data_IF_447627480012
#
_entry.id   IF_447627480012
#
_cell.length_a   1.000
_cell.length_b   1.000
_cell.length_c   1.000
_cell.angle_alpha   90.00
_cell.angle_beta   90.00
_cell.angle_gamma   90.00
#
_symmetry.space_group_name_H-M   'P 1'
#
loop_
_entity.id
_entity.type
_entity.pdbx_description
1 polymer ?
#
# COMPACT_ATOMS: atom_id res chain seq x y z
N UNK A 1 -7.68 -1.35 -11.12
CA UNK A 1 -6.61 -0.71 -9.97
C UNK A 1 -5.48 -1.06 -9.29
N UNK A 2 -4.65 -0.62 -9.89
CA UNK A 2 -3.73 -1.81 -9.85
C UNK A 2 -2.64 -1.40 -8.52
N UNK A 3 -1.93 -1.60 -7.43
CA UNK A 3 -1.19 -1.02 -6.54
C UNK A 3 -0.35 -0.25 -7.23
N UNK A 4 0.29 -0.84 -7.81
CA UNK A 4 1.30 -0.11 -9.10
C UNK A 4 1.07 1.21 -9.54
N UNK A 5 -0.54 1.40 -10.13
CA UNK A 5 -1.29 2.24 -10.38
C UNK A 5 -1.41 3.34 -9.63
N UNK A 6 -1.41 3.05 -7.72
CA UNK A 6 -1.76 3.98 -7.07
C UNK A 6 -0.35 4.53 -6.56
N UNK A 7 1.08 3.60 -6.68
CA UNK A 7 2.33 3.97 -7.01
C UNK A 7 2.65 5.59 -7.70
N UNK A 8 2.83 4.92 -8.94
CA UNK A 8 2.43 5.72 -10.06
C UNK A 8 1.68 7.23 -9.77
N UNK A 9 0.44 7.25 -8.87
CA UNK A 9 -0.36 8.49 -8.56
C UNK A 9 0.77 8.75 -7.55
N UNK A 10 0.82 7.99 -6.50
CA UNK A 10 0.95 9.11 -5.85
C UNK A 10 2.76 9.52 -5.71
N UNK A 11 3.39 9.31 -6.30
CA UNK A 11 4.93 9.62 -6.63
C UNK A 11 4.56 10.83 -7.77
N UNK A 12 3.59 10.88 -8.84
CA UNK A 12 3.64 11.98 -9.79
C UNK A 12 2.72 12.99 -9.20
N UNK A 13 1.96 12.34 -8.08
CA UNK A 13 1.41 13.85 -7.30
C UNK A 13 2.20 14.53 -6.37
N UNK A 14 3.45 13.74 -6.24
CA UNK A 14 4.52 13.91 -5.27
C UNK A 14 5.77 15.07 -5.68
N UNK A 15 5.62 14.72 -7.05
CA UNK A 15 6.64 15.19 -7.79
C UNK A 15 6.54 16.26 -8.85
N UNK A 16 4.89 16.23 -9.54
CA UNK A 16 4.26 16.96 -10.17
C UNK A 16 4.92 17.04 -11.35
N UNK A 17 5.68 16.05 -11.85
CA UNK A 17 6.31 16.70 -13.23
C UNK A 17 6.62 15.19 -13.64
N UNK A 18 5.55 15.12 -15.18
CA UNK A 18 5.98 13.26 -15.22
C UNK A 18 7.23 13.09 -15.83
N UNK A 19 8.25 13.54 -16.27
CA UNK A 19 9.53 13.05 -16.71
C UNK A 19 10.33 12.76 -15.30
N UNK A 20 10.15 13.45 -14.47
CA UNK A 20 11.06 13.12 -13.50
C UNK A 20 10.02 12.03 -12.56
N UNK A 21 9.08 11.97 -12.34
CA UNK A 21 8.56 10.95 -11.80
C UNK A 21 8.59 9.46 -12.42
N UNK A 22 8.36 9.64 -13.97
CA UNK A 22 9.08 8.48 -14.40
C UNK A 22 10.43 8.11 -13.81
N UNK A 23 11.39 8.94 -14.55
CA UNK A 23 12.60 8.59 -13.87
C UNK A 23 12.76 8.02 -12.16
N UNK A 24 12.32 8.79 -11.39
CA UNK A 24 12.15 8.13 -10.18
C UNK A 24 11.96 6.51 -10.30
N UNK A 25 10.60 6.38 -10.84
CA UNK A 25 10.03 5.49 -10.68
C UNK A 25 11.00 4.41 -11.81
N UNK A 26 11.90 4.69 -12.52
CA UNK A 26 12.56 3.80 -13.63
C UNK A 26 11.87 3.39 -14.37
N UNK A 27 10.84 3.91 -14.98
CA UNK A 27 9.71 3.70 -16.07
C UNK A 27 9.98 4.96 -17.05
N UNK A 28 9.46 4.42 -18.02
CA UNK A 28 9.48 5.50 -19.59
C UNK A 28 8.70 6.85 -19.04
N UNK A 29 8.80 7.59 -19.46
CA UNK A 29 7.11 8.87 -19.59
C UNK A 29 5.85 8.35 -20.13
N UNK A 30 6.29 7.79 -21.48
CA UNK A 30 5.02 7.15 -21.50
C UNK A 30 4.25 6.38 -21.18
N UNK A 31 4.97 5.46 -20.53
CA UNK A 31 4.37 4.46 -19.63
C UNK A 31 3.27 5.00 -18.29
N UNK A 32 4.40 6.04 -17.76
CA UNK A 32 3.74 6.76 -16.78
C UNK A 32 2.42 7.39 -16.78
N UNK A 33 2.32 8.00 -18.28
CA UNK A 33 1.23 8.73 -18.78
C UNK A 33 0.06 7.71 -18.89
N UNK A 34 0.14 6.46 -19.92
CA UNK A 34 -0.58 5.77 -20.23
C UNK A 34 -1.23 4.94 -18.21
N UNK A 35 -0.84 4.46 -17.61
CA UNK A 35 -0.89 4.14 -16.73
C UNK A 35 -1.65 5.07 -15.85
N UNK A 36 -1.32 6.48 -15.59
CA UNK A 36 -2.32 7.36 -15.52
C UNK A 36 -3.48 7.55 -15.56
N UNK A 37 -3.57 7.44 -17.53
CA UNK A 37 -4.63 7.76 -17.84
C UNK A 37 -5.49 6.60 -17.32
N UNK A 38 -4.94 5.69 -18.16
CA UNK A 38 -5.76 4.38 -17.27
C UNK A 38 -6.65 4.13 -15.70
N UNK A 39 -5.99 4.39 -14.72
CA UNK A 39 -6.28 5.11 -13.46
C UNK A 39 -7.42 5.79 -13.41
N UNK A 40 -7.30 7.15 -14.12
CA UNK A 40 -8.25 8.27 -14.66
C UNK A 40 -9.51 7.31 -15.18
N UNK A 41 -9.58 6.96 -16.22
CA UNK A 41 -10.71 6.41 -16.74
C UNK A 41 -11.12 5.11 -16.02
N UNK A 42 -10.94 4.79 -15.27
CA UNK A 42 -11.49 3.71 -14.36
C UNK A 42 -11.96 4.08 -13.36
N UNK A 43 -11.89 5.46 -12.37
CA UNK A 43 -12.09 5.97 -11.62
C UNK A 43 -13.34 6.76 -12.09
N UNK A 44 -13.15 7.24 -13.76
CA UNK A 44 -13.90 8.48 -13.37
C UNK A 44 -14.24 10.14 -13.90
N UNK A 45 -12.91 10.40 -13.43
CA UNK A 45 -12.26 11.62 -13.04
C UNK A 45 -10.68 11.85 -13.42
N UNK A 46 -10.29 13.23 -13.78
CA UNK A 46 -9.12 13.45 -14.04
C UNK A 46 -8.94 13.78 -12.53
N UNK A 47 -7.36 13.28 -12.22
CA UNK A 47 -6.24 13.80 -10.97
C UNK A 47 -5.51 14.53 -10.85
N UNK A 48 -4.92 14.83 -12.93
CA UNK A 48 -4.45 15.78 -12.63
C UNK A 48 -4.47 17.12 -13.66
N UNK A 49 -4.06 17.97 -13.61
CA UNK A 49 -4.55 19.03 -14.81
C UNK A 49 -3.53 19.61 -15.06
N UNK A 50 -3.59 20.33 -16.18
CA UNK A 50 -2.54 21.09 -16.70
C UNK A 50 -2.59 22.45 -16.31
N UNK A 51 -1.71 23.32 -16.09
CA UNK A 51 -1.85 24.56 -16.03
C UNK A 51 -0.56 25.28 -16.08
N UNK A 52 -0.85 25.97 -16.72
CA UNK A 52 0.50 27.12 -17.71
C UNK A 52 1.92 26.16 -17.56
N UNK A 53 1.40 25.05 -18.14
CA UNK A 53 2.81 24.01 -18.61
C UNK A 53 3.06 23.73 -17.47
N UNK A 54 2.33 23.39 -16.72
CA UNK A 54 2.77 23.04 -15.20
C UNK A 54 1.54 21.98 -14.79
N UNK A 55 2.01 20.37 -14.00
CA UNK A 55 0.54 19.60 -14.03
C UNK A 55 0.46 19.96 -12.21
N UNK A 56 -0.64 20.03 -12.07
CA UNK A 56 -1.21 19.97 -10.76
C UNK A 56 -2.33 18.92 -10.33
N UNK A 57 -2.65 18.83 -8.89
CA UNK A 57 -3.69 17.98 -8.76
C UNK A 57 -5.14 18.34 -9.30
N UNK A 58 -5.83 17.38 -9.08
CA UNK A 58 -7.88 18.13 -9.78
C UNK A 58 -7.57 18.25 -7.94
N UNK A 59 -8.87 18.89 -7.36
CA UNK A 59 -9.88 18.13 -6.36
C UNK A 59 -10.12 17.09 -6.17
N UNK A 60 -10.05 16.41 -7.49
CA UNK A 60 -10.42 14.84 -7.24
C UNK A 60 -8.80 14.21 -6.83
N UNK A 61 -8.01 14.65 -7.59
CA UNK A 61 -6.19 14.26 -6.91
C UNK A 61 -6.63 14.47 -5.73
N UNK A 62 -6.88 15.85 -4.96
CA UNK A 62 -6.00 16.30 -3.69
C UNK A 62 -7.34 15.39 -2.88
N UNK A 63 -8.52 14.90 -3.31
CA UNK A 63 -9.08 13.80 -1.86
C UNK A 63 -8.79 12.58 -2.30
N UNK A 64 -8.24 12.24 -3.09
CA UNK A 64 -7.64 10.67 -3.66
C UNK A 64 -6.76 10.56 -3.17
N UNK A 65 -6.07 11.82 -2.75
CA UNK A 65 -4.05 11.22 -2.17
C UNK A 65 -3.95 10.83 -0.72
N UNK A 66 -4.47 11.33 0.24
CA UNK A 66 -4.25 10.77 1.42
C UNK A 66 -5.26 9.24 1.29
N UNK A 67 -5.88 8.58 0.89
CA UNK A 67 -6.09 7.46 0.76
C UNK A 67 -5.52 6.86 0.17
N UNK A 68 -5.17 7.05 -0.74
CA UNK A 68 -3.47 6.28 -1.94
C UNK A 68 -2.52 5.90 -0.60
N UNK A 69 -2.27 7.22 0.46
CA UNK A 69 -0.56 7.39 0.99
C UNK A 69 -1.19 6.53 2.27
N UNK A 70 -2.39 5.88 2.74
CA UNK A 70 -2.97 5.43 3.82
C UNK A 70 -2.86 3.80 3.58
N UNK A 71 -3.21 3.71 2.14
CA UNK A 71 -3.24 2.34 1.81
C UNK A 71 -1.71 1.78 1.49
N UNK A 72 -1.02 2.37 1.29
CA UNK A 72 0.30 2.33 0.70
C UNK A 72 0.77 2.10 2.10
N UNK A 73 0.84 2.80 3.48
CA UNK A 73 1.31 2.59 4.06
C UNK A 73 0.99 1.79 5.30
N UNK A 74 -0.23 1.26 5.05
CA UNK A 74 -0.76 0.02 5.57
C UNK A 74 -0.23 -0.92 5.18
N UNK A 75 0.05 -1.24 3.80
CA UNK A 75 0.63 -2.40 3.35
C UNK A 75 2.26 -2.36 3.36
N UNK A 76 3.15 -1.11 3.95
CA UNK A 76 4.03 -1.36 3.92
C UNK A 76 4.39 -1.59 6.26
N UNK A 77 3.48 -1.14 6.21
CA UNK A 77 3.05 -1.86 7.82
C UNK A 77 2.89 -3.42 8.19
N UNK A 78 2.07 -3.46 6.87
CA UNK A 78 1.57 -5.13 7.17
C UNK A 78 2.73 -5.99 6.84
N UNK A 79 3.81 -5.01 5.66
CA UNK A 79 4.91 -6.12 5.39
C UNK A 79 6.11 -6.15 6.63
N UNK A 80 6.54 -4.75 7.14
CA UNK A 80 7.26 -4.92 8.45
C UNK A 80 7.26 -5.62 9.66
N UNK A 81 5.25 -5.77 9.53
CA UNK A 81 5.25 -7.03 11.02
C UNK A 81 5.26 -8.49 10.44
N UNK A 82 5.14 -9.14 9.03
CA UNK A 82 5.82 -10.06 8.40
C UNK A 82 7.08 -10.15 8.58
N UNK A 83 8.03 -9.53 8.82
CA UNK A 83 9.20 -9.52 8.60
C UNK A 83 9.54 -9.51 10.12
N UNK A 84 9.10 -8.72 11.16
CA UNK A 84 9.55 -8.75 12.17
C UNK A 84 9.16 -10.21 13.19
N UNK A 85 7.87 -10.86 12.33
CA UNK A 85 7.61 -12.46 12.93
C UNK A 85 8.35 -13.58 12.12
N UNK A 86 9.06 -13.27 10.92
CA UNK A 86 9.88 -13.81 10.49
C UNK A 86 11.52 -13.58 11.22
N UNK A 87 11.68 -12.69 11.37
CA UNK A 87 12.80 -12.53 12.40
C UNK A 87 12.67 -12.79 13.81
N UNK A 88 11.60 -13.18 14.43
CA UNK A 88 11.51 -13.73 15.68
C UNK A 88 11.11 -14.90 15.82
N UNK A 89 10.73 -15.63 15.05
CA UNK A 89 10.41 -16.89 15.08
C UNK A 89 11.16 -17.83 14.95
N UNK A 90 11.31 -19.13 15.30
CA UNK A 90 12.23 -19.86 15.44
C UNK A 90 12.24 -20.78 14.05
N UNK A 91 13.05 -21.19 13.43
CA UNK A 91 12.77 -22.13 12.67
C UNK A 91 11.30 -22.84 12.41
N UNK A 92 10.83 -23.34 13.26
CA UNK A 92 9.88 -24.05 12.96
C UNK A 92 8.51 -23.02 12.74
N UNK A 93 8.31 -22.07 12.67
CA UNK A 93 7.34 -21.39 12.85
C UNK A 93 6.23 -21.75 11.97
N UNK A 94 6.70 -22.83 11.08
CA UNK A 94 5.51 -23.36 10.86
C UNK A 94 4.19 -23.36 11.16
N UNK A 95 4.35 -23.68 11.86
CA UNK A 95 2.86 -23.51 12.93
C UNK A 95 2.24 -22.82 12.82
N UNK A 96 1.73 -22.51 12.97
CA UNK A 96 1.03 -21.78 12.85
C UNK A 96 1.04 -21.11 12.51
N UNK A 97 0.95 -20.88 12.34
CA UNK A 97 0.33 -20.15 12.17
C UNK A 97 -0.02 -19.86 12.09
N UNK A 98 -0.55 -19.69 12.22
CA UNK A 98 -0.64 -19.03 12.62
C UNK A 98 -1.27 -18.32 13.47
N UNK A 99 -1.08 -18.26 13.65
CA UNK A 99 -1.42 -17.99 14.63
C UNK A 99 -1.15 -16.00 15.23
N UNK A 100 -0.69 -15.72 14.83
CA UNK A 100 0.03 -15.17 15.40
C UNK A 100 -0.48 -14.00 14.90
N UNK A 101 -0.71 -13.61 14.07
CA UNK A 101 -0.52 -12.47 12.92
C UNK A 101 -0.87 -11.24 13.77
N UNK A 102 -0.62 -10.96 14.41
CA UNK A 102 -0.31 -9.97 15.14
C UNK A 102 -0.89 -9.19 16.08
N UNK A 103 -0.78 -9.17 15.69
CA UNK A 103 -1.01 -8.11 16.32
C UNK A 103 -1.63 -6.85 15.75
N UNK A 104 -1.13 -6.51 15.36
CA UNK A 104 -1.78 -5.27 14.79
C UNK A 104 -2.22 -5.59 13.61
N UNK A 105 -2.64 -5.82 13.12
CA UNK A 105 -2.77 -5.74 12.40
C UNK A 105 -3.78 -5.36 12.38
N UNK A 106 -4.39 -5.81 11.71
CA UNK A 106 -5.01 -5.31 11.73
C UNK A 106 -5.57 -5.05 11.79
N UNK A 107 -5.15 -4.28 11.50
CA UNK A 107 -5.09 -3.77 12.00
C UNK A 107 -6.11 -3.98 12.82
N UNK A 108 -6.87 -3.16 13.03
CA UNK A 108 -7.31 -3.71 14.09
C UNK A 108 -8.04 -4.60 13.61
N UNK A 109 -8.31 -5.33 13.03
CA UNK A 109 -9.13 -6.27 12.69
C UNK A 109 -7.98 -7.05 13.29
N UNK A 110 -7.19 -7.53 12.38
CA UNK A 110 -6.01 -8.61 12.45
C UNK A 110 -5.68 -7.99 13.90
N UNK A 111 -5.14 -7.26 14.22
CA UNK A 111 -4.72 -6.89 15.77
C UNK A 111 -5.51 -7.53 16.49
N UNK A 112 -6.87 -7.77 16.40
CA UNK A 112 -7.90 -7.91 17.37
C UNK A 112 -7.80 -9.39 17.46
N UNK A 113 -7.76 -10.17 16.35
CA UNK A 113 -7.12 -11.40 16.20
C UNK A 113 -6.29 -12.25 17.07
N UNK A 114 -5.30 -11.73 17.08
CA UNK A 114 -3.48 -12.04 17.34
C UNK A 114 -3.84 -12.01 18.80
N UNK A 115 -3.75 -10.32 19.05
CA UNK A 115 -3.95 -10.04 20.08
C UNK A 115 -4.11 -10.84 21.29
N UNK A 116 -5.37 -11.50 21.20
CA UNK A 116 -5.73 -12.32 21.86
C UNK A 116 -5.22 -13.08 22.05
N UNK A 117 -4.22 -13.68 21.56
CA UNK A 117 -3.27 -14.94 21.93
C UNK A 117 -2.30 -14.65 21.97
N UNK A 118 -1.58 -14.00 21.89
CA UNK A 118 -0.48 -13.77 22.34
C UNK A 118 -0.12 -13.25 22.50
N UNK A 119 -0.63 -13.74 22.64
CA UNK A 119 -0.27 -13.50 23.05
C UNK A 119 0.12 -13.82 22.44
N UNK A 120 0.04 -14.37 22.03
CA UNK A 120 0.12 -14.76 21.92
C UNK A 120 1.13 -15.46 21.72
N UNK A 121 0.94 -15.96 21.18
CA UNK A 121 1.58 -16.25 20.69
C UNK A 121 1.15 -16.54 19.35
N UNK A 122 0.35 -17.02 19.54
CA UNK A 122 0.16 -17.63 19.09
C UNK A 122 -0.36 -17.91 17.89
N UNK A 123 -0.27 -18.13 18.09
CA UNK A 123 -1.05 -17.99 17.62
C UNK A 123 -1.75 -18.77 16.97
N UNK A 124 -2.42 -18.82 16.37
CA UNK A 124 -3.15 -19.15 16.22
C UNK A 124 -3.16 -19.03 15.36
N UNK A 125 -3.60 -19.88 15.06
CA UNK A 125 -3.88 -20.00 14.79
C UNK A 125 -3.93 -19.45 14.08
N UNK A 126 -4.92 -19.54 13.67
CA UNK A 126 -5.21 -19.80 13.72
C UNK A 126 -5.51 -19.91 12.91
N UNK A 127 -5.15 -19.52 12.33
CA UNK A 127 -5.27 -20.10 12.37
C UNK A 127 -5.75 -20.25 11.93
N UNK A 128 -5.82 -20.05 12.04
CA UNK A 128 -5.70 -20.37 12.29
C UNK A 128 -5.69 -21.12 12.43
N UNK A 129 -5.89 -21.33 11.86
CA UNK A 129 -6.03 -21.64 13.01
C UNK A 129 -6.07 -21.39 12.31
N UNK A 130 -6.35 -21.91 12.02
CA UNK A 130 -6.05 -21.86 12.66
C UNK A 130 -6.26 -21.68 12.60
#
# INVERSE_FOLDING_TARGET
>A
MTLLQLLYFETLARVLHYTRAAEELHISQPSLSYSIAELEKELGVSLFKREKRKIALTPYGERFLPYVKKTMALLEEGKATLRQMKDKAPMNIRLGYFHSISASLVPPIVKALYEEKENQDIRFQFMEDT
#
